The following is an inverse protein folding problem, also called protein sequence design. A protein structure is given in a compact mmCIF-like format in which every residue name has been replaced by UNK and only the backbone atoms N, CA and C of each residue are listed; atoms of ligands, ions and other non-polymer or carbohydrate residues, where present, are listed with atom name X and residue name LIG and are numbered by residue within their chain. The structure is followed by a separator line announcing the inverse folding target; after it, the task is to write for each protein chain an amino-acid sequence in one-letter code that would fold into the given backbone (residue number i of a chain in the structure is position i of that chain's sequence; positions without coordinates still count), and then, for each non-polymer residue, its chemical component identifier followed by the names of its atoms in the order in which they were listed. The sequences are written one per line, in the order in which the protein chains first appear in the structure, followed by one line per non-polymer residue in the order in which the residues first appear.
data_IF_683440760922
#
_entry.id   IF_683440760922
#
_cell.length_a   1.000
_cell.length_b   1.000
_cell.length_c   1.000
_cell.angle_alpha   90.00
_cell.angle_beta   90.00
_cell.angle_gamma   90.00
#
_symmetry.space_group_name_H-M   'P 1'
#
loop_
_entity.id
_entity.type
_entity.pdbx_description
1 polymer ?
#
# COMPACT_ATOMS: atom_id res chain seq x y z
N UNK A 1 -3.55 29.66 47.78
CA UNK A 1 -4.14 28.92 48.66
C UNK A 1 -3.52 27.05 48.09
N UNK A 2 -3.83 26.63 48.96
CA UNK A 2 -3.30 24.93 48.55
C UNK A 2 -4.09 24.58 47.67
N UNK A 3 -5.30 24.52 47.57
CA UNK A 3 -6.32 24.21 46.18
C UNK A 3 -5.65 24.96 44.75
N UNK A 4 -4.76 25.92 44.83
CA UNK A 4 -4.36 26.60 43.79
C UNK A 4 -3.42 25.93 43.25
N UNK A 5 -2.30 25.51 44.12
CA UNK A 5 -1.22 24.61 44.09
C UNK A 5 -1.49 23.54 43.48
N UNK A 6 -2.32 22.72 44.26
CA UNK A 6 -2.88 21.49 43.70
C UNK A 6 -3.47 21.70 41.99
N UNK A 7 -4.07 22.51 42.01
CA UNK A 7 -4.42 22.67 40.36
C UNK A 7 -3.81 22.51 39.36
N UNK A 8 -2.42 23.56 39.83
CA UNK A 8 -1.86 24.17 38.78
C UNK A 8 -0.55 22.16 39.02
N UNK A 9 -0.53 21.74 39.80
CA UNK A 9 0.72 20.52 39.67
C UNK A 9 -0.60 19.67 38.87
N UNK A 10 -1.76 19.32 39.48
CA UNK A 10 -2.15 18.58 38.16
C UNK A 10 -2.38 19.14 36.73
N UNK A 11 -2.07 19.95 36.65
CA UNK A 11 -2.45 20.83 35.15
C UNK A 11 -0.65 20.01 34.29
N UNK A 12 -0.05 20.69 35.20
CA UNK A 12 1.44 20.30 34.52
C UNK A 12 1.72 18.95 34.76
N UNK A 13 1.02 18.11 35.32
CA UNK A 13 0.64 16.62 35.89
C UNK A 13 0.48 15.98 34.16
N UNK A 14 -0.65 16.77 33.95
CA UNK A 14 -1.34 15.89 32.88
C UNK A 14 -0.56 16.63 31.42
N UNK A 15 -0.38 17.91 31.36
CA UNK A 15 0.49 18.06 30.13
C UNK A 15 1.80 17.42 29.98
N UNK A 16 2.68 16.80 31.25
CA UNK A 16 3.49 15.82 30.92
C UNK A 16 3.37 14.22 30.47
N UNK A 17 2.25 14.10 31.34
CA UNK A 17 1.21 12.62 30.99
C UNK A 17 1.14 12.62 28.99
N UNK A 18 0.46 13.24 28.65
CA UNK A 18 0.01 13.72 27.34
C UNK A 18 1.23 13.79 26.46
N UNK A 19 2.35 14.31 27.04
CA UNK A 19 3.55 14.63 26.03
C UNK A 19 4.40 13.12 26.18
N UNK A 20 4.68 12.86 27.21
CA UNK A 20 5.56 11.52 27.17
C UNK A 20 4.39 10.21 26.71
N UNK A 21 3.24 10.15 26.43
CA UNK A 21 2.18 9.25 25.95
C UNK A 21 2.31 9.66 24.58
N UNK A 22 2.29 10.31 23.92
CA UNK A 22 2.68 10.88 22.23
C UNK A 22 4.02 10.28 22.10
N UNK A 23 5.18 10.54 22.92
CA UNK A 23 6.60 10.02 22.60
C UNK A 23 6.65 8.63 22.33
N UNK A 24 6.28 8.18 23.63
CA UNK A 24 6.15 6.68 23.74
C UNK A 24 5.25 5.93 23.02
N UNK A 25 3.69 6.58 22.26
CA UNK A 25 3.47 5.92 21.07
C UNK A 25 3.90 6.09 20.06
N UNK A 26 4.59 6.96 19.58
CA UNK A 26 5.33 7.43 17.94
C UNK A 26 6.60 6.48 18.15
N UNK A 27 7.28 6.09 19.37
CA UNK A 27 8.63 5.07 19.45
C UNK A 27 7.77 3.81 19.13
N UNK A 28 6.83 3.30 19.79
CA UNK A 28 6.05 1.77 19.40
C UNK A 28 5.95 2.35 18.28
N UNK A 29 5.18 3.00 16.97
CA UNK A 29 5.09 3.14 16.11
C UNK A 29 6.33 3.04 15.06
N UNK A 30 7.28 2.82 15.34
CA UNK A 30 8.94 2.86 14.79
C UNK A 30 9.55 1.32 15.23
N UNK A 31 9.16 0.26 16.28
CA UNK A 31 9.59 -0.95 16.71
C UNK A 31 8.99 -1.85 15.06
N UNK A 32 10.21 -2.46 14.88
CA UNK A 32 10.27 -3.33 13.56
C UNK A 32 9.16 -4.71 14.46
N UNK A 33 8.34 -4.98 13.42
CA UNK A 33 7.98 -6.59 13.75
C UNK A 33 8.74 -7.66 14.24
N UNK A 34 8.40 -8.65 15.26
CA UNK A 34 9.16 -9.76 15.28
C UNK A 34 8.73 -10.92 13.94
N UNK A 35 10.11 -11.47 13.33
CA UNK A 35 9.83 -12.16 12.63
C UNK A 35 9.46 -13.44 12.86
N UNK A 36 9.12 -14.23 12.00
CA UNK A 36 8.82 -15.55 11.93
C UNK A 36 9.93 -16.32 11.85
N UNK A 37 10.45 -17.35 13.09
CA UNK A 37 11.77 -18.14 13.18
C UNK A 37 12.46 -18.71 12.07
N UNK A 38 11.48 -19.15 11.68
CA UNK A 38 11.61 -19.58 9.65
C UNK A 38 12.37 -18.43 8.38
N UNK A 39 12.37 -16.79 8.83
CA UNK A 39 13.25 -16.31 8.35
C UNK A 39 14.67 -16.08 8.64
N UNK A 40 15.57 -16.40 7.58
CA UNK A 40 16.94 -16.19 7.77
C UNK A 40 17.40 -14.57 8.13
N UNK A 41 18.28 -14.92 8.50
CA UNK A 41 18.95 -13.60 9.29
C UNK A 41 19.82 -13.14 7.97
N UNK A 42 19.43 -11.93 7.28
CA UNK A 42 20.34 -11.56 5.94
C UNK A 42 19.93 -9.76 6.16
N UNK A 43 21.15 -9.20 5.30
CA UNK A 43 21.39 -8.04 5.03
C UNK A 43 20.51 -6.87 3.55
N UNK A 44 20.44 -8.08 2.57
CA UNK A 44 20.07 -8.23 1.42
C UNK A 44 19.06 -9.11 1.11
N UNK A 45 18.71 -8.75 -0.16
CA UNK A 45 17.49 -10.12 -0.75
C UNK A 45 18.40 -11.45 -1.33
N UNK A 46 19.88 -10.83 -1.87
CA UNK A 46 20.59 -12.08 -1.48
C UNK A 46 21.31 -13.32 -0.65
N UNK A 47 20.61 -12.78 0.71
CA UNK A 47 20.74 -13.44 1.80
C UNK A 47 19.24 -14.68 1.78
N UNK A 48 18.54 -14.17 1.16
CA UNK A 48 16.87 -15.48 0.87
C UNK A 48 17.14 -16.53 0.54
N UNK A 49 16.07 -17.43 1.03
CA UNK A 49 15.72 -18.66 1.41
C UNK A 49 15.35 -19.23 -0.23
N UNK A 50 15.35 -19.69 -1.03
CA UNK A 50 15.05 -20.21 -2.12
C UNK A 50 13.81 -21.65 -0.91
N UNK A 51 12.54 -21.51 -0.71
CA UNK A 51 11.79 -22.47 -0.61
C UNK A 51 11.04 -23.49 -1.35
N UNK A 52 10.98 -23.15 -2.92
CA UNK A 52 10.32 -23.62 -3.49
C UNK A 52 10.87 -23.36 -5.09
N UNK A 53 10.78 -23.91 -5.83
CA UNK A 53 10.76 -24.05 -7.34
C UNK A 53 9.39 -24.66 -8.02
N UNK A 54 8.78 -24.08 -9.08
CA UNK A 54 7.53 -24.51 -9.44
C UNK A 54 7.98 -24.26 -10.77
N UNK A 55 7.32 -25.82 -11.57
CA UNK A 55 7.24 -25.22 -13.63
C UNK A 55 8.56 -25.42 -13.54
N UNK A 56 8.60 -25.05 -15.03
CA UNK A 56 10.02 -25.24 -15.87
C UNK A 56 9.96 -23.81 -16.52
N UNK A 57 11.24 -22.84 -16.40
CA UNK A 57 11.32 -21.51 -16.73
C UNK A 57 11.65 -22.19 -18.69
N UNK A 58 11.03 -21.07 -19.40
CA UNK A 58 11.28 -21.52 -20.51
C UNK A 58 12.53 -21.01 -21.43
N UNK A 59 12.79 -21.78 -22.32
CA UNK A 59 13.88 -21.42 -23.00
C UNK A 59 13.16 -20.51 -24.29
N UNK A 60 14.08 -19.60 -24.86
CA UNK A 60 13.30 -19.24 -25.92
C UNK A 60 14.71 -18.72 -26.86
N UNK A 61 14.41 -19.64 -28.02
CA UNK A 61 15.57 -19.42 -29.48
C UNK A 61 15.58 -17.77 -30.18
N UNK A 62 15.15 -17.09 -29.03
CA UNK A 62 15.56 -15.21 -29.45
C UNK A 62 15.58 -14.60 -28.20
N UNK A 63 16.36 -13.61 -28.21
CA UNK A 63 16.06 -12.54 -27.08
C UNK A 63 14.28 -12.41 -26.58
N UNK A 64 13.99 -12.51 -25.41
CA UNK A 64 12.56 -12.19 -25.26
C UNK A 64 12.74 -10.62 -24.85
N UNK A 65 11.14 -9.45 -25.44
CA UNK A 65 11.49 -8.05 -25.18
C UNK A 65 10.64 -7.94 -23.93
N UNK A 66 11.19 -6.94 -22.84
CA UNK A 66 10.40 -6.43 -21.60
C UNK A 66 9.21 -5.68 -22.10
N UNK A 67 8.37 -5.86 -21.04
CA UNK A 67 6.94 -5.44 -21.09
C UNK A 67 6.95 -4.00 -21.74
N UNK A 68 7.77 -2.93 -21.36
CA UNK A 68 7.95 -2.15 -21.95
C UNK A 68 8.60 -1.59 -23.19
N UNK A 69 9.17 -2.71 -23.58
CA UNK A 69 9.70 -2.28 -25.51
C UNK A 69 8.53 -3.05 -26.15
N UNK A 70 8.31 -3.78 -25.78
CA UNK A 70 6.73 -4.80 -26.11
C UNK A 70 5.63 -3.32 -26.27
N UNK A 71 5.18 -3.26 -25.45
CA UNK A 71 3.80 -1.50 -24.90
C UNK A 71 4.18 -0.81 -26.02
N UNK A 72 6.04 -0.36 -26.26
CA UNK A 72 6.35 0.84 -27.08
C UNK A 72 5.71 -0.10 -28.84
N UNK A 73 6.34 -0.98 -28.94
CA UNK A 73 6.10 -1.78 -30.76
C UNK A 73 4.63 -2.17 -31.11
N UNK A 74 4.06 -2.01 -29.92
CA UNK A 74 2.81 -2.45 -29.90
C UNK A 74 1.66 -0.72 -29.87
N UNK A 75 2.41 0.25 -30.06
CA UNK A 75 2.12 1.71 -30.03
C UNK A 75 0.39 1.42 -28.77
N UNK A 76 0.98 1.02 -27.48
CA UNK A 76 -0.06 0.65 -26.64
C UNK A 76 0.44 1.03 -24.88
N UNK A 77 1.88 1.65 -25.40
CA UNK A 77 2.42 2.38 -23.91
C UNK A 77 2.75 3.65 -24.57
N UNK A 78 2.56 5.05 -23.81
CA UNK A 78 3.59 6.04 -24.29
C UNK A 78 3.96 6.55 -23.08
N UNK A 79 5.32 6.48 -22.50
CA UNK A 79 6.44 7.14 -21.44
C UNK A 79 6.21 8.37 -21.38
N UNK A 80 6.45 8.91 -22.67
CA UNK A 80 6.90 10.52 -22.79
C UNK A 80 5.68 11.37 -22.61
N UNK A 81 4.17 11.11 -22.95
CA UNK A 81 3.40 11.67 -23.01
C UNK A 81 2.51 11.25 -21.55
N UNK A 82 3.15 10.60 -20.84
CA UNK A 82 2.94 10.36 -19.14
C UNK A 82 3.83 11.03 -18.28
N UNK A 83 5.35 11.76 -18.58
CA UNK A 83 5.81 12.51 -18.18
C UNK A 83 5.68 13.87 -18.69
N UNK A 84 5.03 13.87 -19.70
CA UNK A 84 4.36 15.23 -20.10
C UNK A 84 3.16 15.39 -19.55
N UNK A 85 2.50 14.44 -18.84
CA UNK A 85 1.10 14.86 -18.22
C UNK A 85 1.53 14.96 -16.53
N UNK A 86 2.53 14.46 -16.23
CA UNK A 86 2.67 13.82 -14.60
C UNK A 86 4.06 13.83 -14.35
N UNK A 87 4.64 12.46 -14.04
CA UNK A 87 6.33 12.55 -13.48
C UNK A 87 6.75 11.33 -14.66
N UNK A 88 7.76 11.23 -14.10
CA UNK A 88 8.49 10.35 -14.81
C UNK A 88 8.13 9.00 -14.47
N UNK A 89 8.09 7.11 -14.11
CA UNK A 89 7.25 6.19 -13.43
C UNK A 89 5.93 6.26 -13.99
N UNK A 90 5.21 6.91 -14.24
CA UNK A 90 4.28 7.13 -15.10
C UNK A 90 3.71 6.24 -16.52
N UNK A 91 2.68 6.09 -16.83
CA UNK A 91 2.40 5.53 -17.94
C UNK A 91 0.92 5.72 -18.94
N UNK A 92 0.83 5.84 -20.07
CA UNK A 92 -0.47 6.02 -20.73
C UNK A 92 -0.04 5.16 -21.72
N UNK A 93 -1.72 4.15 -21.23
CA UNK A 93 -1.90 3.40 -22.08
C UNK A 93 -2.68 4.07 -22.93
N UNK A 94 -2.67 2.70 -24.33
CA UNK A 94 -3.64 3.48 -25.77
C UNK A 94 -3.90 1.99 -26.23
N UNK A 95 -4.74 2.06 -27.31
CA UNK A 95 -5.19 0.87 -28.18
C UNK A 95 -5.69 -0.28 -27.37
N UNK A 96 -4.97 -0.93 -27.90
CA UNK A 96 -5.20 -2.58 -27.73
C UNK A 96 -4.62 -2.70 -26.13
N UNK A 97 -3.92 -2.14 -25.99
CA UNK A 97 -3.39 -2.33 -24.55
C UNK A 97 -4.37 -1.50 -23.31
N UNK A 98 -4.90 -0.44 -23.32
CA UNK A 98 -5.63 -0.32 -22.67
C UNK A 98 -7.03 -0.75 -22.67
N UNK A 99 -7.92 -1.63 -23.53
CA UNK A 99 -8.59 -2.38 -23.65
C UNK A 99 -8.21 -3.48 -22.96
N UNK A 100 -6.85 -4.10 -23.20
CA UNK A 100 -6.52 -5.64 -22.77
C UNK A 100 -6.59 -5.22 -20.63
N UNK A 101 -5.89 -3.76 -20.51
CA UNK A 101 -6.04 -3.47 -18.79
C UNK A 101 -7.37 -3.65 -18.71
N UNK A 102 -8.34 -3.03 -18.79
CA UNK A 102 -9.75 -3.04 -18.23
C UNK A 102 -10.45 -4.58 -18.81
N UNK A 103 -10.20 -5.41 -19.29
CA UNK A 103 -10.42 -6.85 -19.11
C UNK A 103 -9.97 -7.61 -18.46
N UNK A 104 -8.88 -7.35 -18.02
CA UNK A 104 -8.34 -8.03 -17.18
C UNK A 104 -8.77 -7.60 -15.68
N UNK A 105 -8.66 -5.83 -15.53
CA UNK A 105 -9.38 -6.13 -13.85
C UNK A 105 -10.97 -6.50 -13.73
N UNK A 106 -11.58 -6.52 -14.89
CA UNK A 106 -12.79 -7.20 -15.10
C UNK A 106 -12.92 -8.62 -14.41
N UNK A 107 -12.40 -9.59 -15.26
CA UNK A 107 -11.63 -10.78 -15.44
C UNK A 107 -11.17 -10.99 -13.67
N UNK A 108 -10.48 -9.93 -13.50
CA UNK A 108 -9.44 -10.77 -12.21
C UNK A 108 -11.24 -10.60 -11.27
N UNK A 109 -11.81 -8.99 -11.19
CA UNK A 109 -12.90 -9.00 -10.48
C UNK A 109 -13.87 -10.32 -10.37
N UNK A 110 -14.30 -10.57 -11.81
CA UNK A 110 -15.55 -11.78 -11.72
C UNK A 110 -14.90 -12.94 -10.87
N UNK A 111 -13.44 -13.01 -11.32
CA UNK A 111 -13.03 -14.67 -11.14
C UNK A 111 -13.02 -14.47 -9.52
N UNK A 112 -12.79 -13.41 -8.58
CA UNK A 112 -12.82 -13.77 -7.19
C UNK A 112 -14.37 -13.62 -6.69
N UNK A 113 -15.18 -12.77 -7.29
CA UNK A 113 -17.00 -12.74 -6.56
C UNK A 113 -17.42 -14.30 -7.03
N UNK A 114 -17.13 -14.15 -8.38
CA UNK A 114 -17.63 -16.03 -9.05
C UNK A 114 -17.22 -16.74 -8.73
N UNK A 115 -15.82 -16.88 -8.49
CA UNK A 115 -14.88 -18.55 -8.45
C UNK A 115 -15.11 -18.46 -7.08
N UNK A 116 -14.23 -17.30 -5.73
CA UNK A 116 -13.94 -17.58 -5.17
C UNK A 116 -14.53 -16.81 -3.74
N UNK A 117 -16.12 -16.39 -4.36
CA UNK A 117 -16.84 -15.88 -3.13
C UNK A 117 -16.79 -14.52 -2.44
N UNK A 118 -16.21 -14.04 -3.43
CA UNK A 118 -15.36 -12.38 -2.32
C UNK A 118 -16.63 -11.68 -2.51
N UNK A 119 -16.54 -10.93 -1.43
CA UNK A 119 -17.38 -9.46 -2.22
C UNK A 119 -16.91 -8.52 -2.46
N UNK A 120 -17.40 -7.90 -3.60
CA UNK A 120 -16.86 -6.95 -4.38
C UNK A 120 -17.84 -5.50 -3.67
N UNK A 121 -16.62 -4.39 -3.51
CA UNK A 121 -16.41 -3.57 -2.35
C UNK A 121 -15.70 -2.34 -3.40
N UNK A 122 -16.27 -1.07 -3.09
CA UNK A 122 -15.44 0.05 -4.24
C UNK A 122 -15.44 1.48 -3.34
N UNK A 123 -14.44 1.80 -2.95
CA UNK A 123 -13.78 2.11 -1.72
C UNK A 123 -13.13 3.65 -2.12
N UNK A 124 -13.19 4.56 -1.46
CA UNK A 124 -12.53 5.92 -1.70
C UNK A 124 -10.82 5.69 -1.80
N UNK A 125 -10.59 6.36 -2.67
CA UNK A 125 -9.06 6.84 -3.31
C UNK A 125 -8.20 7.67 -2.51
N UNK A 126 -8.89 8.54 -1.44
CA UNK A 126 -8.66 9.43 -0.72
C UNK A 126 -9.03 9.10 0.67
N UNK A 127 -7.96 8.79 1.33
CA UNK A 127 -7.98 8.21 2.89
C UNK A 127 -7.13 9.39 3.92
N UNK A 128 -8.08 9.31 5.07
CA UNK A 128 -7.50 9.87 6.46
C UNK A 128 -5.78 8.98 6.43
N UNK A 129 -5.28 10.10 7.63
CA UNK A 129 -3.90 9.64 8.63
C UNK A 129 -4.51 7.98 8.97
N UNK A 130 -5.09 7.82 9.93
CA UNK A 130 -5.38 7.28 10.79
C UNK A 130 -5.36 5.47 9.73
N UNK A 131 -6.03 5.73 8.56
CA UNK A 131 -6.25 4.82 7.41
C UNK A 131 -4.81 4.39 7.21
N UNK A 132 -3.83 4.98 7.05
CA UNK A 132 -2.73 5.03 6.88
C UNK A 132 -1.99 4.06 7.87
N UNK A 133 -2.23 4.69 9.24
CA UNK A 133 -1.68 4.19 10.25
C UNK A 133 -1.65 2.81 10.80
N UNK A 134 -3.11 2.32 10.28
CA UNK A 134 -4.15 1.15 10.68
C UNK A 134 -3.54 0.43 9.37
N UNK A 135 -2.68 0.41 8.31
CA UNK A 135 -2.40 -0.64 7.94
C UNK A 135 -0.64 -0.83 8.03
N UNK A 136 -0.39 0.19 8.29
CA UNK A 136 1.54 0.60 8.56
C UNK A 136 1.96 1.08 8.03
N UNK A 137 1.69 2.09 6.85
CA UNK A 137 2.28 3.11 5.78
C UNK A 137 2.54 4.21 6.47
N UNK A 138 2.13 4.63 7.52
CA UNK A 138 2.97 5.57 8.07
C UNK A 138 3.38 5.12 10.06
N UNK A 139 4.06 5.89 10.32
CA UNK A 139 5.07 6.95 9.94
C UNK A 139 6.04 6.84 9.34
N UNK A 140 6.28 4.97 8.73
CA UNK A 140 7.69 4.88 8.17
C UNK A 140 7.44 4.95 6.76
N UNK A 141 6.98 5.22 5.92
CA UNK A 141 6.47 5.01 4.32
C UNK A 141 5.78 6.47 4.29
N UNK A 142 6.11 7.35 4.60
CA UNK A 142 5.53 9.03 4.44
C UNK A 142 5.79 9.69 3.16
N UNK A 143 7.10 9.79 3.04
CA UNK A 143 7.63 9.97 2.15
C UNK A 143 7.27 9.41 0.75
N UNK A 144 6.96 8.45 1.14
CA UNK A 144 6.07 7.35 -0.30
C UNK A 144 4.76 7.69 -0.71
N UNK A 145 3.96 8.60 0.10
CA UNK A 145 2.88 8.66 0.11
C UNK A 145 2.44 9.92 -0.90
N UNK A 146 1.52 9.89 -1.36
CA UNK A 146 1.11 11.25 -1.92
C UNK A 146 0.31 11.90 -1.03
N UNK A 147 0.43 13.17 -0.34
CA UNK A 147 -0.25 13.57 0.77
C UNK A 147 -1.01 15.11 -0.43
N UNK A 148 -2.57 15.07 0.34
CA UNK A 148 -3.27 16.09 -0.35
C UNK A 148 -3.19 17.02 0.87
N UNK A 149 -2.61 18.34 0.44
CA UNK A 149 -2.79 19.51 0.41
C UNK A 149 -4.49 20.09 1.49
N UNK A 150 -4.91 19.75 2.35
CA UNK A 150 -5.97 20.10 3.39
C UNK A 150 -5.69 20.99 4.58
N UNK A 151 -6.19 21.85 4.78
CA UNK A 151 -5.99 23.03 5.86
C UNK A 151 -6.70 22.56 7.00
N UNK A 152 -7.55 21.54 6.87
CA UNK A 152 -8.01 20.92 8.32
C UNK A 152 -7.95 20.07 8.54
N UNK A 153 -7.47 18.60 7.04
CA UNK A 153 -7.02 17.43 8.15
C UNK A 153 -5.39 16.94 7.42
N UNK A 154 -5.17 15.97 7.41
CA UNK A 154 -4.22 15.12 6.78
C UNK A 154 -4.46 14.02 5.94
N UNK A 155 -4.91 13.97 4.69
CA UNK A 155 -5.74 13.27 4.16
C UNK A 155 -4.49 13.16 2.60
N UNK A 156 -4.39 11.76 2.16
CA UNK A 156 -3.23 11.34 1.35
C UNK A 156 -4.26 10.23 0.22
N UNK A 157 -3.48 10.08 -0.50
CA UNK A 157 -3.82 9.09 -1.95
C UNK A 157 -3.81 8.08 -1.86
N UNK A 158 -4.30 6.74 -1.59
CA UNK A 158 -4.35 5.23 -1.58
C UNK A 158 -2.89 4.63 -2.07
N UNK A 159 -2.23 4.12 -1.44
CA UNK A 159 -0.80 3.86 -1.99
C UNK A 159 -1.57 2.28 -2.74
N UNK A 160 -2.56 1.60 -1.88
CA UNK A 160 -3.18 0.63 -2.44
C UNK A 160 -4.28 0.51 -1.87
N UNK A 161 -5.19 -0.47 -2.22
CA UNK A 161 -6.96 -0.88 -2.06
C UNK A 161 -7.02 -1.27 -0.31
N UNK A 162 -5.68 -2.14 -0.18
CA UNK A 162 -5.75 -2.81 1.16
C UNK A 162 -5.85 -1.64 2.01
N UNK A 163 -4.98 -0.44 2.26
CA UNK A 163 -5.84 0.92 3.41
C UNK A 163 -7.40 0.55 3.48
N UNK A 164 -8.09 1.37 2.55
CA UNK A 164 -9.27 1.31 2.67
C UNK A 164 -10.30 -0.02 3.03
N UNK A 165 -10.26 -1.25 2.11
CA UNK A 165 -10.49 -2.15 2.52
C UNK A 165 -10.03 -2.62 4.13
N UNK A 166 -8.88 -2.46 4.46
CA UNK A 166 -8.81 -3.31 5.62
C UNK A 166 -9.23 -2.15 6.41
N UNK A 167 -9.49 -1.20 6.59
CA UNK A 167 -10.13 0.15 7.68
C UNK A 167 -11.73 -0.19 7.39
N UNK A 168 -11.69 -0.57 6.58
CA UNK A 168 -13.65 -0.73 6.34
C UNK A 168 -14.23 -0.91 7.68
N UNK A 169 -13.57 -2.11 8.16
CA UNK A 169 -14.00 -2.76 9.68
C UNK A 169 -13.30 -1.88 10.78
N UNK A 170 -12.48 -1.03 10.64
CA UNK A 170 -11.62 -0.78 11.63
C UNK A 170 -13.23 0.05 13.02
N UNK A 171 -12.32 -0.14 13.83
CA UNK A 171 -13.22 -0.20 15.36
C UNK A 171 -14.50 -0.73 15.45
N UNK A 172 -15.11 -1.62 14.86
CA UNK A 172 -15.61 -2.20 14.49
C UNK A 172 -15.75 -3.64 15.85
N UNK A 173 -16.25 -4.50 16.16
CA UNK A 173 -16.43 -5.42 16.66
C UNK A 173 -17.60 -6.67 16.13
N UNK A 174 -17.02 -7.31 15.32
CA UNK A 174 -17.76 -7.93 14.43
C UNK A 174 -17.97 -9.46 15.18
N UNK A 175 -19.42 -10.28 14.62
CA UNK A 175 -20.09 -11.15 14.97
C UNK A 175 -18.66 -12.18 14.62
N UNK A 176 -18.72 -13.24 15.00
CA UNK A 176 -18.03 -14.63 14.63
C UNK A 176 -18.71 -15.57 13.83
N UNK A 177 -20.27 -15.12 13.86
CA UNK A 177 -20.82 -15.93 12.32
C UNK A 177 -20.68 -15.34 11.59
N UNK A 178 -19.91 -13.93 11.29
CA UNK A 178 -19.44 -12.99 9.96
C UNK A 178 -18.52 -13.34 9.44
N UNK A 179 -17.46 -14.04 10.11
CA UNK A 179 -16.14 -14.12 10.04
C UNK A 179 -16.30 -15.84 8.88
N UNK A 180 -15.90 -16.23 7.81
CA UNK A 180 -14.39 -14.97 7.36
C UNK A 180 -15.04 -14.07 6.02
N UNK A 181 -14.73 -13.20 6.69
CA UNK A 181 -14.77 -11.64 5.96
C UNK A 181 -13.96 -11.62 4.57
N UNK A 182 -14.64 -12.06 3.09
CA UNK A 182 -13.26 -11.89 1.96
C UNK A 182 -13.81 -10.94 1.29
N UNK A 183 -12.94 -9.02 0.66
CA UNK A 183 -13.34 -8.73 0.03
C UNK A 183 -12.44 -8.69 -1.02
N UNK A 184 -13.00 -8.00 -2.27
CA UNK A 184 -12.48 -7.92 -3.49
C UNK A 184 -12.66 -6.24 -3.81
N UNK A 185 -11.35 -5.40 -4.49
CA UNK A 185 -11.43 -3.86 -4.45
C UNK A 185 -10.27 -3.74 -6.57
N UNK A 186 -10.93 -2.80 -7.22
CA UNK A 186 -10.33 -2.61 -8.39
C UNK A 186 -9.96 -0.97 -7.91
N UNK A 187 -8.64 -0.38 -7.70
CA UNK A 187 -8.41 0.90 -7.33
C UNK A 187 -7.20 1.19 -8.01
N UNK A 188 -6.77 2.58 -8.76
CA UNK A 188 -6.01 3.03 -8.77
C UNK A 188 -4.51 2.70 -7.50
N UNK A 189 -3.21 2.62 -7.39
CA UNK A 189 -2.32 2.95 -6.65
C UNK A 189 -1.47 4.00 -6.64
N UNK A 190 -1.25 4.79 -5.94
CA UNK A 190 -0.20 5.73 -6.14
C UNK A 190 0.34 5.65 -5.16
N UNK A 191 1.81 5.78 -5.57
CA UNK A 191 3.29 5.90 -5.19
C UNK A 191 4.04 6.57 -5.08
N UNK A 192 4.66 7.70 -4.66
CA UNK A 192 5.65 8.48 -5.30
C UNK A 192 7.10 8.09 -5.36
N UNK A 193 7.06 6.98 -4.90
CA UNK A 193 8.13 6.26 -5.39
C UNK A 193 9.71 6.80 -4.93
N UNK A 194 9.84 7.63 -3.84
CA UNK A 194 11.01 8.43 -3.96
C UNK A 194 12.11 7.69 -3.62
N UNK A 195 12.31 6.55 -2.97
CA UNK A 195 13.40 5.69 -3.30
C UNK A 195 14.09 5.07 -4.55
N UNK A 196 15.33 4.49 -4.68
CA UNK A 196 15.51 3.91 -6.09
C UNK A 196 14.91 2.37 -6.15
N UNK A 197 14.15 2.38 -6.24
CA UNK A 197 13.19 1.09 -6.54
C UNK A 197 13.76 0.41 -7.82
N UNK A 198 14.08 -0.83 -7.96
CA UNK A 198 14.36 -2.02 -9.13
C UNK A 198 13.51 -1.80 -9.77
N UNK A 199 13.86 -1.61 -10.89
CA UNK A 199 12.73 -2.26 -12.28
C UNK A 199 12.34 -3.63 -12.28
N UNK A 200 12.53 -4.24 -11.28
CA UNK A 200 11.87 -6.00 -11.47
C UNK A 200 10.84 -5.91 -10.13
N UNK A 201 9.39 -6.02 -10.83
CA UNK A 201 8.03 -5.43 -10.50
C UNK A 201 8.08 -7.48 -9.83
N UNK A 202 8.68 -8.36 -10.39
CA UNK A 202 8.50 -9.95 -10.01
C UNK A 202 9.12 -9.70 -8.14
N UNK A 203 10.13 -8.97 -7.84
CA UNK A 203 10.32 -8.87 -6.63
C UNK A 203 9.89 -8.28 -5.40
N UNK A 204 9.08 -7.49 -6.28
CA UNK A 204 8.76 -6.29 -5.18
C UNK A 204 6.68 -6.73 -4.86
N UNK A 205 6.20 -7.74 -5.09
CA UNK A 205 4.67 -8.08 -5.15
C UNK A 205 4.69 -9.35 -4.58
#
# INVERSE_FOLDING_TARGET
SKATKISSNLKDAKEKFKTNKLAYEDFLLNIPNLLDPSVPSGKSEEDNELIKKVGKIPSFEFTPKDHQELGILTDGMDFEAAVKISKSRFVVFKNSIAQLNRALIQFMLNTHTNDHGYKEIYVPFIVNKDSLLGTGQLPKFKEDQFQIKDDENEMYLIPTAEVPVTNYHRDEILNSSDLTLSYVSHTPCFRSEAGSHGFCLLYTS
#
